data_IF_580788705033
#
_entry.id   IF_580788705033
#
_cell.length_a   1.000
_cell.length_b   1.000
_cell.length_c   1.000
_cell.angle_alpha   90.00
_cell.angle_beta   90.00
_cell.angle_gamma   90.00
#
_symmetry.space_group_name_H-M   'P 1'
#
loop_
_entity.id
_entity.type
_entity.pdbx_description
1 polymer ?
#
# COMPACT_ATOMS: atom_id res chain seq x y z
N UNK A 1 -19.77 11.99 -2.49
CA UNK A 1 -19.47 13.01 -3.42
C UNK A 1 -18.30 13.29 -3.31
N UNK A 2 -17.52 12.94 -4.07
CA UNK A 2 -15.84 12.56 -4.61
C UNK A 2 -15.54 14.17 -4.85
N UNK A 3 -14.93 14.93 -4.27
CA UNK A 3 -14.21 15.82 -4.45
C UNK A 3 -13.05 15.74 -4.16
N UNK A 4 -12.35 14.72 -5.20
CA UNK A 4 -11.17 14.53 -5.88
C UNK A 4 -10.09 15.32 -5.79
N UNK A 5 -9.54 15.85 -4.95
CA UNK A 5 -8.69 16.87 -4.98
C UNK A 5 -7.24 16.91 -6.27
N UNK A 6 -7.15 17.46 -7.20
CA UNK A 6 -6.12 17.70 -8.06
C UNK A 6 -4.93 16.92 -7.96
N UNK A 7 -4.77 16.05 -7.53
CA UNK A 7 -3.15 15.56 -7.19
C UNK A 7 -2.14 16.64 -8.09
N UNK A 8 -1.20 16.67 -7.50
CA UNK A 8 0.35 17.53 -8.41
C UNK A 8 0.67 16.27 -9.28
N UNK A 9 1.61 15.76 -10.18
CA UNK A 9 2.01 15.53 -10.84
C UNK A 9 2.84 14.31 -10.24
N UNK A 10 3.62 14.92 -9.05
CA UNK A 10 4.44 14.09 -8.13
C UNK A 10 3.63 13.46 -7.03
N UNK A 11 2.48 14.00 -6.93
CA UNK A 11 1.20 12.74 -6.18
C UNK A 11 0.54 11.91 -6.98
N UNK A 12 0.56 12.01 -8.47
CA UNK A 12 0.22 11.12 -8.95
C UNK A 12 1.19 10.25 -9.42
N UNK A 13 2.52 10.56 -9.39
CA UNK A 13 3.49 9.74 -9.14
C UNK A 13 3.14 8.48 -8.31
N UNK A 14 3.29 9.05 -6.83
CA UNK A 14 3.30 8.46 -6.01
C UNK A 14 2.03 7.07 -5.83
N UNK A 15 1.08 7.58 -6.30
CA UNK A 15 -0.33 6.98 -6.21
C UNK A 15 -0.15 5.77 -6.95
N UNK A 16 0.69 6.05 -8.77
CA UNK A 16 0.82 5.04 -9.41
C UNK A 16 1.79 4.11 -8.24
N UNK A 17 2.78 4.15 -7.98
CA UNK A 17 3.42 3.67 -7.16
C UNK A 17 3.31 2.30 -6.25
N UNK A 18 2.47 3.37 -5.31
CA UNK A 18 1.36 3.28 -4.19
C UNK A 18 0.66 1.76 -4.96
N UNK A 19 -0.51 2.20 -5.87
CA UNK A 19 -1.31 1.37 -6.45
C UNK A 19 -0.30 -0.10 -7.33
N UNK A 20 0.53 0.47 -7.62
CA UNK A 20 1.60 -0.82 -8.18
C UNK A 20 1.94 -1.95 -7.27
N UNK A 21 2.55 -1.27 -6.11
CA UNK A 21 2.79 -2.11 -5.38
C UNK A 21 1.33 -3.02 -4.32
N UNK A 22 0.78 -2.32 -4.63
CA UNK A 22 -0.76 -2.73 -3.71
C UNK A 22 -1.02 -4.45 -4.60
N UNK A 23 -1.15 -4.02 -5.66
CA UNK A 23 -1.40 -5.35 -7.11
C UNK A 23 -0.38 -6.37 -6.29
N UNK A 24 0.87 -5.90 -6.39
CA UNK A 24 2.24 -6.82 -6.17
C UNK A 24 1.66 -7.72 -5.38
N UNK A 25 1.51 -6.72 -4.07
CA UNK A 25 1.14 -7.92 -2.66
C UNK A 25 0.34 -8.56 -2.56
N UNK A 26 -0.95 -7.77 -3.57
CA UNK A 26 -1.94 -8.60 -3.27
C UNK A 26 -1.74 -9.84 -4.64
N UNK A 27 -1.55 -9.60 -5.63
CA UNK A 27 -1.13 -10.88 -6.64
C UNK A 27 -0.31 -12.31 -5.48
N UNK A 28 0.79 -11.87 -4.57
CA UNK A 28 1.33 -12.68 -4.51
C UNK A 28 0.68 -13.11 -2.60
N UNK A 29 0.19 -12.19 -1.90
CA UNK A 29 -1.07 -13.04 -1.47
C UNK A 29 -2.02 -14.09 -1.81
N UNK A 30 -2.44 -13.78 -2.83
CA UNK A 30 -3.92 -14.70 -3.84
C UNK A 30 -3.17 -15.50 -4.06
N UNK A 31 -1.71 -15.79 -4.95
CA UNK A 31 -1.03 -16.93 -5.19
C UNK A 31 -0.89 -18.14 -3.93
N UNK A 32 -0.08 -17.42 -2.92
CA UNK A 32 -0.11 -18.45 -1.68
C UNK A 32 -1.61 -19.22 -1.33
N UNK A 33 -2.22 -17.86 -1.12
CA UNK A 33 -3.56 -18.47 -0.33
C UNK A 33 -4.43 -19.66 -1.87
N UNK A 34 -3.85 -19.59 -3.05
CA UNK A 34 -4.28 -20.30 -4.34
C UNK A 34 -3.20 -21.74 -4.18
N UNK A 35 -2.46 -21.75 -3.68
CA UNK A 35 -1.80 -22.89 -3.72
C UNK A 35 -1.64 -23.47 -2.69
N UNK A 36 -2.47 -23.01 -1.76
CA UNK A 36 -2.08 -23.71 -0.37
C UNK A 36 -0.96 -23.97 0.49
N UNK A 37 0.01 -22.82 -0.43
CA UNK A 37 1.28 -22.86 0.27
C UNK A 37 1.37 -22.36 1.84
N UNK A 38 1.88 -23.24 2.68
CA UNK A 38 1.83 -23.48 4.22
C UNK A 38 3.09 -22.14 4.16
N UNK A 39 2.71 -21.10 4.46
CA UNK A 39 3.45 -19.89 5.40
C UNK A 39 2.87 -19.80 6.16
N UNK A 40 4.45 -19.74 7.66
CA UNK A 40 3.75 -18.76 8.83
C UNK A 40 2.78 -18.03 9.18
N UNK A 41 2.17 -17.93 10.19
CA UNK A 41 0.74 -17.02 9.96
C UNK A 41 1.43 -15.77 10.05
N UNK A 42 2.34 -15.63 10.69
CA UNK A 42 3.01 -14.30 10.73
C UNK A 42 3.63 -13.43 9.53
N UNK A 43 4.43 -14.53 8.39
CA UNK A 43 4.74 -13.73 7.10
C UNK A 43 3.62 -13.04 6.30
N UNK A 44 2.23 -14.16 6.16
CA UNK A 44 1.42 -13.87 6.10
C UNK A 44 0.40 -12.66 6.29
N UNK A 45 0.03 -12.23 7.91
CA UNK A 45 0.00 -11.42 8.12
C UNK A 45 0.76 -10.18 7.90
N UNK A 46 2.07 -10.60 7.63
CA UNK A 46 2.82 -9.54 7.29
C UNK A 46 2.62 -8.89 6.17
N UNK A 47 2.22 -9.39 5.29
CA UNK A 47 2.03 -9.33 3.89
C UNK A 47 0.61 -8.47 4.15
N UNK A 48 -0.55 -8.66 4.41
CA UNK A 48 -1.59 -8.40 4.57
C UNK A 48 -1.17 -7.07 5.16
N UNK A 49 -0.50 -6.94 6.28
CA UNK A 49 -0.22 -5.58 7.23
C UNK A 49 0.23 -4.87 5.66
N UNK A 50 1.07 -4.71 5.04
CA UNK A 50 1.35 -3.96 3.95
C UNK A 50 0.37 -3.88 2.70
N UNK A 51 -0.39 -4.33 2.50
CA UNK A 51 -1.20 -4.17 1.39
C UNK A 51 -2.49 -3.47 2.12
N UNK A 52 -2.46 -2.99 3.60
CA UNK A 52 -3.45 -2.19 4.21
C UNK A 52 -3.02 -1.28 4.43
N UNK A 53 -1.55 -1.18 4.15
CA UNK A 53 -0.93 0.42 4.38
C UNK A 53 -1.07 1.20 3.35
N UNK A 54 -0.79 0.34 2.21
CA UNK A 54 -0.40 0.95 1.06
C UNK A 54 -2.26 1.79 0.05
N UNK A 55 -3.08 0.95 0.54
CA UNK A 55 -5.01 1.04 0.34
C UNK A 55 -5.10 2.59 1.17
N UNK A 56 -4.15 2.50 2.91
CA UNK A 56 -4.63 3.65 3.68
C UNK A 56 -3.80 4.83 3.09
N UNK A 57 -2.24 4.73 2.16
CA UNK A 57 -1.57 5.81 1.77
C UNK A 57 -2.37 6.50 0.58
N UNK A 58 -3.07 5.66 -0.14
CA UNK A 58 -3.62 5.93 -1.60
C UNK A 58 -4.91 6.82 -1.05
N UNK A 59 -5.88 6.44 0.19
CA UNK A 59 -6.85 6.90 0.98
C UNK A 59 -6.22 8.33 1.08
N UNK A 60 -5.37 8.36 1.99
CA UNK A 60 -4.42 9.90 2.69
C UNK A 60 -4.12 10.66 1.69
N UNK A 61 -3.82 9.97 0.60
CA UNK A 61 -3.41 11.41 -0.81
C UNK A 61 -4.28 11.91 -1.43
N UNK A 62 -5.48 10.54 -1.60
CA UNK A 62 -6.62 11.20 -2.01
C UNK A 62 -7.23 12.62 -1.57
N UNK A 63 -6.93 12.75 -0.25
CA UNK A 63 -7.94 13.00 1.03
C UNK A 63 -7.05 14.33 1.05
N UNK A 64 -5.58 14.46 0.37
CA UNK A 64 -4.96 15.61 1.46
C UNK A 64 -3.99 15.35 2.80
N UNK A 65 -4.19 14.06 2.98
CA UNK A 65 -4.24 14.22 4.63
C UNK A 65 -2.77 13.66 4.63
N UNK A 66 -1.53 15.02 4.66
CA UNK A 66 -0.54 14.94 4.16
C UNK A 66 0.60 14.12 5.88
N UNK A 67 -0.16 13.90 6.68
CA UNK A 67 0.24 13.78 8.13
C UNK A 67 0.07 12.57 8.02
N UNK A 68 -0.99 11.94 7.64
CA UNK A 68 -0.96 10.14 7.64
C UNK A 68 -0.63 9.55 6.82
N UNK A 69 -0.39 10.45 5.30
CA UNK A 69 0.15 9.92 4.54
C UNK A 69 2.19 9.88 4.84
N UNK A 70 2.44 10.61 5.39
CA UNK A 70 3.69 10.53 5.78
C UNK A 70 4.09 9.40 6.81
N UNK A 71 3.34 9.07 7.72
CA UNK A 71 3.25 8.02 8.58
C UNK A 71 3.50 6.92 7.83
N UNK A 72 2.36 6.49 6.92
CA UNK A 72 2.25 5.52 5.75
C UNK A 72 3.53 5.06 5.50
N UNK A 73 4.36 6.58 4.75
CA UNK A 73 5.39 5.80 3.96
C UNK A 73 6.51 5.88 4.82
N UNK A 74 6.62 6.35 6.29
CA UNK A 74 7.70 6.02 6.90
C UNK A 74 7.64 4.58 7.23
N UNK A 75 6.29 3.80 7.68
CA UNK A 75 6.19 2.43 7.79
C UNK A 75 6.74 1.79 6.58
N UNK A 76 6.40 2.20 5.61
CA UNK A 76 6.72 1.37 4.43
C UNK A 76 8.15 1.33 4.10
N UNK A 77 9.13 2.34 4.42
CA UNK A 77 10.36 2.68 4.42
C UNK A 77 11.16 1.48 5.79
N UNK A 78 10.16 1.62 6.97
CA UNK A 78 11.31 1.05 7.93
C UNK A 78 10.77 -0.43 7.71
N UNK A 79 9.80 -1.27 6.45
CA UNK A 79 9.70 -2.50 6.63
C UNK A 79 11.19 -2.67 4.96
N UNK A 80 11.65 -2.01 4.65
CA UNK A 80 12.62 -1.60 3.33
C UNK A 80 11.90 -1.69 2.26
N UNK A 81 10.39 -1.14 2.19
CA UNK A 81 9.77 -1.13 0.63
C UNK A 81 9.80 -0.11 0.29
N UNK A 82 10.80 -0.06 -1.13
CA UNK A 82 10.47 0.50 -2.14
C UNK A 82 9.26 1.05 -2.83
N UNK A 83 9.15 2.72 -2.32
CA UNK A 83 8.03 3.48 -2.78
C UNK A 83 9.28 4.36 -3.58
#
# INVERSE_FOLDING_TARGET
>A
MDLSRKLTDEEEQLRVELVTLERRINAKIKRICETHQKLPYDRLAAGRDLKETCLLAISYLDQGNQVRLSECLRYLREKEVKI
#
